data_IF_050076035701
#
_entry.id   IF_050076035701
#
_cell.length_a   1.000
_cell.length_b   1.000
_cell.length_c   1.000
_cell.angle_alpha   90.00
_cell.angle_beta   90.00
_cell.angle_gamma   90.00
#
_symmetry.space_group_name_H-M   'P 1'
#
loop_
_entity.id
_entity.type
_entity.pdbx_description
1 polymer ?
#
# COMPACT_ATOMS: atom_id res chain seq x y z
N UNK A 1 -30.82 -17.25 -14.81
CA UNK A 1 -30.17 -15.41 -13.77
C UNK A 1 -30.12 -15.34 -12.53
N UNK A 2 -30.80 -16.42 -11.63
CA UNK A 2 -31.55 -15.88 -10.21
C UNK A 2 -29.51 -16.40 -9.64
N UNK A 3 -28.70 -17.41 -10.04
CA UNK A 3 -27.75 -17.62 -9.21
C UNK A 3 -26.53 -16.80 -9.58
N UNK A 4 -26.76 -16.21 -10.71
CA UNK A 4 -25.32 -15.18 -10.74
C UNK A 4 -25.75 -14.15 -10.12
N UNK A 5 -27.03 -13.21 -9.57
CA UNK A 5 -27.24 -12.46 -8.33
C UNK A 5 -27.11 -12.89 -7.22
N UNK A 6 -27.14 -14.09 -7.24
CA UNK A 6 -27.66 -14.17 -5.33
C UNK A 6 -25.49 -14.87 -5.35
N UNK A 7 -24.40 -15.28 -6.48
CA UNK A 7 -23.38 -15.12 -6.45
C UNK A 7 -22.93 -14.01 -6.24
N UNK A 8 -22.81 -12.83 -6.85
CA UNK A 8 -22.97 -11.59 -6.57
C UNK A 8 -23.18 -11.02 -5.67
N UNK A 9 -24.33 -10.82 -4.91
CA UNK A 9 -24.99 -11.21 -3.31
C UNK A 9 -24.04 -11.49 -2.26
N UNK A 10 -23.65 -12.67 -2.38
CA UNK A 10 -22.48 -13.18 -1.49
C UNK A 10 -21.32 -12.68 -1.53
N UNK A 11 -21.05 -12.15 -2.48
CA UNK A 11 -19.75 -11.95 -2.38
C UNK A 11 -19.54 -10.06 -2.04
N UNK A 12 -20.82 -9.37 -2.30
CA UNK A 12 -20.69 -8.31 -1.82
C UNK A 12 -20.94 -8.07 -0.32
N UNK A 13 -22.16 -9.36 0.51
CA UNK A 13 -22.42 -9.36 2.20
C UNK A 13 -21.43 -10.15 2.51
N UNK A 14 -20.50 -10.45 1.98
CA UNK A 14 -18.82 -11.04 2.39
C UNK A 14 -18.09 -9.66 2.57
N UNK A 15 -18.23 -9.06 1.61
CA UNK A 15 -17.43 -7.23 2.09
C UNK A 15 -18.12 -6.29 2.72
N UNK A 16 -19.14 -6.92 2.91
CA UNK A 16 -20.05 -5.92 4.17
C UNK A 16 -20.02 -6.41 5.74
N UNK A 17 -19.83 -7.70 5.68
CA UNK A 17 -19.61 -8.66 6.90
C UNK A 17 -17.62 -7.91 7.68
N UNK A 18 -16.99 -7.62 7.02
CA UNK A 18 -15.78 -7.17 7.54
C UNK A 18 -15.53 -5.64 7.64
N UNK A 19 -16.34 -4.50 7.05
CA UNK A 19 -16.57 -3.77 7.46
C UNK A 19 -17.41 -3.64 8.84
N UNK A 20 -18.15 -4.32 9.60
CA UNK A 20 -18.74 -4.09 10.95
C UNK A 20 -17.87 -4.78 12.07
N UNK A 21 -16.97 -5.54 11.65
CA UNK A 21 -15.96 -5.78 12.76
C UNK A 21 -14.51 -5.18 13.08
N UNK A 22 -14.80 -3.76 11.97
CA UNK A 22 -13.40 -2.46 12.02
C UNK A 22 -14.00 -1.48 12.84
N UNK A 23 -14.96 -1.21 13.45
CA UNK A 23 -15.26 0.01 14.26
C UNK A 23 -15.13 -0.63 15.80
N UNK A 24 -14.75 -1.40 16.44
CA UNK A 24 -14.76 -1.95 17.90
C UNK A 24 -13.23 -1.59 18.15
N UNK A 25 -12.36 -1.63 16.55
CA UNK A 25 -10.69 -1.02 17.14
C UNK A 25 -10.16 -0.30 16.12
N UNK A 26 -10.94 1.11 15.89
CA UNK A 26 -10.30 1.98 15.49
C UNK A 26 -9.20 2.95 16.46
N UNK A 27 -8.91 2.16 17.73
CA UNK A 27 -7.33 2.87 18.54
C UNK A 27 -6.30 1.79 18.40
N UNK A 28 -6.32 0.66 17.76
CA UNK A 28 -5.21 -0.11 17.89
C UNK A 28 -5.05 -0.72 16.13
N UNK A 29 -4.40 0.95 15.59
CA UNK A 29 -5.08 0.63 13.96
C UNK A 29 -3.77 -0.09 13.74
N UNK A 30 -3.66 -1.14 12.63
CA UNK A 30 -2.63 -1.43 11.61
C UNK A 30 -1.49 -1.69 12.22
N UNK A 31 -1.17 -1.84 13.40
CA UNK A 31 0.09 -1.84 13.64
C UNK A 31 0.29 -3.62 13.88
N UNK A 32 -0.11 -4.31 13.92
CA UNK A 32 -0.09 -5.89 14.24
C UNK A 32 -0.56 -6.53 12.62
N UNK A 33 -0.98 -5.89 11.56
CA UNK A 33 -1.71 -6.67 10.54
C UNK A 33 -0.30 -7.22 9.94
N UNK A 34 -0.33 -8.93 9.15
CA UNK A 34 0.38 -9.27 8.87
C UNK A 34 0.87 -8.85 7.34
N UNK A 35 1.66 -9.43 6.36
CA UNK A 35 1.89 -8.22 5.20
C UNK A 35 1.37 -8.82 4.47
N UNK A 36 0.67 -10.07 4.47
CA UNK A 36 -0.85 -10.55 3.58
C UNK A 36 -2.16 -10.04 3.82
N UNK A 37 -2.13 -9.19 5.04
CA UNK A 37 -3.46 -8.52 5.44
C UNK A 37 -3.49 -7.32 4.99
N UNK A 38 -2.10 -6.59 5.13
CA UNK A 38 -1.72 -5.51 4.29
C UNK A 38 -1.63 -5.40 3.15
N UNK A 39 -0.93 -6.54 1.79
CA UNK A 39 -0.89 -6.36 0.62
C UNK A 39 -2.51 -7.18 0.61
N UNK A 40 -3.26 -7.24 1.08
CA UNK A 40 -5.15 -7.58 0.49
C UNK A 40 -6.03 -6.94 1.14
N UNK A 41 -5.65 -5.64 1.76
CA UNK A 41 -6.45 -4.16 1.97
C UNK A 41 -5.83 -3.58 0.76
N UNK A 42 -4.41 -3.16 0.89
CA UNK A 42 -4.08 -2.46 -0.32
C UNK A 42 -4.29 -2.47 -1.90
N UNK A 43 -4.62 -3.49 -1.91
CA UNK A 43 -4.66 -4.33 -3.64
C UNK A 43 -6.17 -3.67 -3.81
N UNK A 44 -7.16 -4.06 -2.71
CA UNK A 44 -9.22 -3.86 -2.89
C UNK A 44 -8.53 -2.34 -3.11
N UNK A 45 -7.87 -1.31 -1.89
CA UNK A 45 -8.28 0.10 -2.02
C UNK A 45 -7.69 0.74 -4.06
N UNK A 46 -6.84 -0.09 -4.04
CA UNK A 46 -6.40 0.01 -5.37
C UNK A 46 -7.15 -0.18 -6.55
N UNK A 47 -8.05 -1.31 -6.10
CA UNK A 47 -8.71 -1.78 -7.40
C UNK A 47 -10.27 -0.75 -6.54
N UNK A 48 -10.47 -0.04 -5.86
CA UNK A 48 -11.57 1.28 -5.82
C UNK A 48 -11.27 2.08 -6.99
N UNK A 49 -9.91 2.41 -6.62
CA UNK A 49 -9.32 3.82 -6.71
C UNK A 49 -9.05 3.85 -8.64
N UNK A 50 -8.70 2.10 -9.26
CA UNK A 50 -8.43 2.51 -10.60
C UNK A 50 -8.88 1.61 -11.33
N UNK A 51 -10.16 1.06 -10.73
CA UNK A 51 -11.44 0.29 -11.51
C UNK A 51 -10.54 -1.12 -11.76
N UNK A 52 -9.51 -1.84 -11.21
CA UNK A 52 -8.74 -2.97 -11.43
C UNK A 52 -10.16 -4.04 -11.80
N UNK A 53 -10.01 -4.95 -12.83
CA UNK A 53 -10.09 -6.39 -12.70
C UNK A 53 -9.52 -7.51 -11.85
N UNK A 54 -10.39 -8.48 -12.07
CA UNK A 54 -10.03 -9.54 -10.87
C UNK A 54 -8.51 -10.69 -11.27
N UNK A 55 -7.56 -9.82 -12.62
CA UNK A 55 -6.53 -10.39 -12.64
C UNK A 55 -5.56 -9.75 -12.33
N UNK A 56 -5.30 -8.18 -12.85
CA UNK A 56 -4.89 -7.20 -12.30
C UNK A 56 -4.98 -7.10 -10.91
N UNK A 57 -6.18 -6.75 -10.02
CA UNK A 57 -6.52 -7.04 -8.41
C UNK A 57 -5.15 -8.02 -7.20
N UNK A 58 -5.04 -9.23 -8.23
CA UNK A 58 -3.63 -10.73 -8.07
C UNK A 58 -2.91 -10.28 -8.29
N UNK A 59 -2.52 -9.84 -9.64
CA UNK A 59 -0.84 -9.46 -10.08
C UNK A 59 -0.81 -8.09 -8.58
N UNK A 60 -1.59 -7.42 -8.67
CA UNK A 60 -1.13 -6.11 -7.55
C UNK A 60 -1.10 -6.55 -6.06
N UNK A 61 -1.76 -7.73 -5.85
CA UNK A 61 -1.75 -8.26 -4.61
C UNK A 61 -0.56 -8.86 -4.32
N UNK A 62 0.08 -9.40 -5.23
CA UNK A 62 1.00 -10.46 -4.96
C UNK A 62 2.74 -9.28 -5.16
N UNK A 63 2.38 -8.45 -6.20
CA UNK A 63 3.18 -7.15 -6.03
C UNK A 63 3.37 -6.61 -4.42
N UNK A 64 2.80 -6.38 -4.02
CA UNK A 64 2.38 -5.47 -2.52
C UNK A 64 2.94 -6.42 -1.71
N UNK A 65 2.65 -7.63 -1.75
CA UNK A 65 2.66 -8.84 -0.69
C UNK A 65 4.53 -8.82 -0.68
N UNK A 66 5.07 -8.92 -1.93
CA UNK A 66 6.53 -8.86 -1.64
C UNK A 66 7.20 -8.16 -1.44
N UNK A 67 6.29 -6.58 -1.25
CA UNK A 67 7.08 -5.30 -0.71
C UNK A 67 6.52 -5.55 0.69
N UNK A 68 5.52 -5.85 0.94
CA UNK A 68 5.28 -5.82 2.73
C UNK A 68 6.11 -6.84 3.66
N UNK A 69 6.11 -7.79 3.22
CA UNK A 69 7.09 -8.82 2.96
C UNK A 69 8.66 -8.71 3.75
N UNK A 70 9.01 -7.36 2.54
CA UNK A 70 10.37 -6.98 2.45
C UNK A 70 10.61 -6.41 3.61
N UNK A 71 9.39 -5.10 3.69
CA UNK A 71 9.09 -4.16 4.61
C UNK A 71 9.24 -4.39 6.14
N UNK A 72 8.69 -5.62 6.24
CA UNK A 72 8.77 -5.94 7.55
C UNK A 72 10.03 -6.96 7.83
N UNK A 73 10.79 -7.41 7.19
CA UNK A 73 12.09 -8.00 7.64
C UNK A 73 13.16 -7.15 7.42
N UNK A 74 12.89 -6.12 7.06
CA UNK A 74 13.97 -4.93 7.05
C UNK A 74 13.30 -3.85 7.93
N UNK A 75 13.01 -4.24 9.37
CA UNK A 75 12.28 -2.95 10.42
C UNK A 75 13.33 -2.56 10.93
N UNK A 76 13.71 -1.77 10.67
CA UNK A 76 14.81 -1.56 11.63
C UNK A 76 13.75 -0.92 13.30
N UNK A 77 14.44 -0.72 14.17
CA UNK A 77 14.08 0.42 15.15
C UNK A 77 14.66 1.42 15.30
N UNK A 78 14.15 2.42 16.45
CA UNK A 78 14.86 3.80 15.95
C UNK A 78 16.33 3.78 16.68
N UNK A 79 16.88 3.25 17.39
CA UNK A 79 17.98 2.83 18.23
C UNK A 79 19.28 2.20 16.77
N UNK A 80 19.01 1.50 16.46
CA UNK A 80 19.21 0.91 14.68
C UNK A 80 19.19 1.68 14.02
N UNK A 81 18.49 2.63 13.78
CA UNK A 81 18.54 3.79 12.71
C UNK A 81 19.41 4.97 13.18
N UNK A 82 19.57 5.08 14.38
CA UNK A 82 20.42 6.22 15.16
C UNK A 82 21.52 5.50 14.57
N UNK A 83 22.38 4.77 15.00
CA UNK A 83 23.41 3.45 15.06
C UNK A 83 24.01 3.88 13.57
N UNK A 84 23.07 3.99 12.60
CA UNK A 84 23.81 3.87 10.88
C UNK A 84 25.01 4.86 10.51
N UNK A 85 25.68 4.52 10.00
CA UNK A 85 26.82 5.48 9.07
C UNK A 85 26.01 5.89 7.75
N UNK A 86 26.54 7.11 7.42
CA UNK A 86 26.23 7.95 6.35
C UNK A 86 25.97 7.17 4.97
N UNK A 87 27.28 6.11 5.08
CA UNK A 87 27.43 5.03 3.93
C UNK A 87 26.27 4.22 3.77
N UNK A 88 25.85 3.61 4.58
CA UNK A 88 24.84 2.91 4.97
C UNK A 88 23.81 3.62 5.16
N UNK A 89 23.25 4.77 5.29
CA UNK A 89 22.15 5.41 5.41
C UNK A 89 21.57 5.79 3.58
N UNK A 90 22.88 6.15 2.87
CA UNK A 90 22.94 6.56 1.39
C UNK A 90 22.89 4.83 0.71
N UNK A 91 23.65 3.55 1.17
CA UNK A 91 22.90 2.57 0.43
C UNK A 91 21.67 2.26 0.65
N UNK A 92 20.94 2.52 1.33
CA UNK A 92 19.57 2.00 1.86
C UNK A 92 18.59 3.08 0.96
N UNK A 93 19.06 4.35 1.12
CA UNK A 93 18.24 4.94 0.38
C UNK A 93 18.59 4.69 -1.27
N UNK A 94 19.25 4.59 -1.76
CA UNK A 94 19.98 3.33 -3.43
C UNK A 94 18.83 2.48 -3.14
N UNK A 95 18.71 1.43 -2.66
CA UNK A 95 17.68 -0.25 -2.29
C UNK A 95 16.54 0.55 -2.39
N UNK A 96 16.21 1.58 -1.53
CA UNK A 96 14.51 1.79 -1.72
C UNK A 96 14.35 2.18 -2.89
N UNK A 97 15.19 3.23 -3.96
CA UNK A 97 14.80 4.15 -5.32
C UNK A 97 14.54 2.59 -5.91
N UNK A 98 15.41 1.74 -6.17
CA UNK A 98 15.41 1.24 -6.99
C UNK A 98 13.93 -0.10 -7.12
N UNK A 99 13.97 -0.30 -5.80
CA UNK A 99 12.83 -1.24 -4.93
C UNK A 99 11.38 -0.55 -5.70
N UNK A 100 11.14 0.87 -5.54
CA UNK A 100 10.12 1.96 -6.11
C UNK A 100 10.07 2.01 -7.51
N UNK A 101 10.94 1.99 -8.25
CA UNK A 101 11.68 1.48 -9.93
C UNK A 101 11.14 0.50 -10.04
N UNK A 102 11.06 -0.42 -9.59
CA UNK A 102 10.92 -1.63 -10.04
C UNK A 102 9.29 -2.00 -9.79
N UNK A 103 8.68 -1.55 -8.81
CA UNK A 103 7.65 -1.45 -8.42
C UNK A 103 6.66 -0.68 -9.51
N UNK A 104 7.11 0.29 -10.09
CA UNK A 104 6.77 1.25 -10.99
C UNK A 104 6.63 0.85 -12.29
N UNK A 105 7.74 -0.20 -12.48
CA UNK A 105 7.90 -0.92 -13.97
C UNK A 105 6.79 -2.17 -13.69
N UNK A 106 6.62 -2.81 -12.50
CA UNK A 106 5.70 -3.80 -12.62
C UNK A 106 4.41 -3.31 -12.68
N UNK A 107 3.92 -2.12 -11.64
CA UNK A 107 2.55 -1.56 -12.19
C UNK A 107 2.49 -0.90 -13.62
N UNK A 108 3.30 -0.42 -14.33
CA UNK A 108 2.98 0.01 -15.76
C UNK A 108 2.55 -1.22 -16.59
N UNK A 109 3.08 -2.82 -16.28
CA UNK A 109 3.09 -3.55 -17.21
C UNK A 109 1.39 -4.30 -17.07
N UNK A 110 1.00 -4.02 -15.95
CA UNK A 110 -0.52 -4.71 -15.45
C UNK A 110 -1.45 -4.22 -15.16
N UNK A 111 -1.10 -2.28 -15.28
CA UNK A 111 -2.12 -1.16 -15.65
C UNK A 111 -2.08 -0.91 -17.41
N UNK A 112 -3.39 -0.53 -17.61
CA UNK A 112 -3.92 0.11 -18.71
C UNK A 112 -3.27 1.58 -18.72
N UNK A 113 -3.15 2.16 -19.96
CA UNK A 113 -2.90 3.63 -19.95
C UNK A 113 -3.45 5.12 -19.30
N UNK A 114 -4.78 4.74 -18.89
CA UNK A 114 -5.69 5.27 -17.82
C UNK A 114 -5.63 5.26 -16.91
N UNK A 115 -5.61 3.76 -16.48
CA UNK A 115 -5.36 2.96 -14.68
C UNK A 115 -4.26 3.72 -14.50
N UNK A 116 -2.49 3.54 -15.18
CA UNK A 116 -1.54 3.80 -14.91
C UNK A 116 -1.75 5.56 -14.55
N UNK A 117 -1.66 6.59 -15.35
CA UNK A 117 -2.28 7.50 -15.52
C UNK A 117 -2.98 8.16 -14.25
N UNK A 118 -3.72 7.41 -13.52
CA UNK A 118 -4.60 7.90 -12.49
C UNK A 118 -3.49 7.49 -11.22
N UNK A 119 -2.39 6.43 -11.09
CA UNK A 119 -2.07 5.83 -10.46
C UNK A 119 -0.96 6.56 -10.52
N UNK A 120 -0.19 7.34 -10.90
CA UNK A 120 0.78 8.18 -11.16
C UNK A 120 0.20 9.75 -10.42
N UNK A 121 -0.77 10.38 -10.80
CA UNK A 121 -1.42 11.31 -9.77
C UNK A 121 -2.18 10.70 -8.22
N UNK A 122 -1.52 9.65 -8.45
CA UNK A 122 -2.08 9.22 -6.61
C UNK A 122 -0.69 9.14 -6.54
N UNK A 123 0.32 8.53 -6.60
CA UNK A 123 1.48 8.88 -5.76
C UNK A 123 2.35 10.07 -5.59
N UNK A 124 2.03 10.91 -6.72
CA UNK A 124 2.22 12.62 -6.85
C UNK A 124 1.70 13.16 -5.77
N UNK A 125 0.27 13.37 -5.67
CA UNK A 125 -0.58 13.72 -4.44
C UNK A 125 -0.13 12.93 -3.17
N UNK A 126 0.02 11.34 -2.69
CA UNK A 126 0.91 11.27 -1.86
C UNK A 126 2.24 11.69 -1.00
N UNK A 127 3.04 12.39 -2.40
CA UNK A 127 4.23 12.75 -2.19
C UNK A 127 3.78 14.16 -1.48
N UNK A 128 3.18 14.82 -2.11
CA UNK A 128 3.18 16.26 -1.85
C UNK A 128 2.71 16.52 -0.42
N UNK A 129 1.48 15.45 0.24
CA UNK A 129 0.79 15.07 1.05
C UNK A 129 2.06 15.09 2.51
N UNK A 130 3.18 14.05 2.67
CA UNK A 130 4.18 13.95 2.81
C UNK A 130 4.94 15.12 3.39
N UNK A 131 4.68 15.63 2.07
CA UNK A 131 6.29 16.86 2.38
C UNK A 131 5.45 17.88 3.18
N UNK A 132 4.27 18.42 2.99
CA UNK A 132 3.25 19.28 3.73
C UNK A 132 3.40 18.88 5.47
N UNK A 133 3.51 17.36 5.61
CA UNK A 133 3.00 16.77 7.30
C UNK A 133 4.72 17.06 7.45
N UNK A 134 5.53 16.69 6.72
CA UNK A 134 6.84 17.26 7.19
C UNK A 134 7.54 18.75 7.80
N UNK A 135 6.82 19.51 6.61
CA UNK A 135 6.66 21.05 7.08
C UNK A 135 6.06 21.34 8.21
N UNK A 136 4.69 20.93 8.57
CA UNK A 136 4.28 21.18 9.67
C UNK A 136 4.79 20.47 10.90
N UNK A 137 5.43 19.43 10.80
CA UNK A 137 6.28 18.99 11.80
C UNK A 137 7.29 19.75 12.00
N UNK A 138 8.11 20.31 11.41
CA UNK A 138 9.10 21.35 11.40
C UNK A 138 9.21 22.59 12.04
N UNK A 139 7.78 22.89 11.75
CA UNK A 139 7.11 24.64 12.48
C UNK A 139 6.41 24.12 13.98
N UNK A 140 6.51 22.99 14.48
CA UNK A 140 6.59 23.15 15.70
C UNK A 140 7.31 22.53 16.69
N UNK A 141 8.63 22.38 16.04
CA UNK A 141 9.65 21.95 17.07
C UNK A 141 10.72 23.30 17.38
N UNK A 142 10.04 24.57 16.77
CA UNK A 142 10.60 25.71 17.18
C UNK A 142 9.77 26.51 17.90
#
# INVERSE_FOLDING_TARGET
MYNIKKKKMKKLMILVAILTVGFANAQRGMRDSSPEQIASIKSKKMTLALDLNTQQQSQVESILLKEAKERAANRLTKEERAELTKEQKVAKMEKMLEKRIETKRQMKSILNADQYAKFEKMMAKDAQRKMKDAKKRRGKRD
#
